data_IF_221986831605
#
_entry.id   IF_221986831605
#
_cell.length_a   1.000
_cell.length_b   1.000
_cell.length_c   1.000
_cell.angle_alpha   90.00
_cell.angle_beta   90.00
_cell.angle_gamma   90.00
#
_symmetry.space_group_name_H-M   'P 1'
#
loop_
_entity.id
_entity.type
_entity.pdbx_description
1 polymer ?
#
# COMPACT_ATOMS: atom_id res chain seq x y z
N UNK A 1 32.01 -1.38 -9.96
CA UNK A 1 31.28 -0.74 -9.98
C UNK A 1 30.78 -0.81 -8.73
N UNK A 2 30.62 -0.13 -7.71
CA UNK A 2 30.22 -0.09 -6.51
C UNK A 2 28.54 -0.10 -6.27
N UNK A 3 28.13 -0.77 -5.74
CA UNK A 3 26.33 -0.96 -5.92
C UNK A 3 25.87 0.03 -4.84
N UNK A 4 25.18 1.16 -4.79
CA UNK A 4 24.72 1.74 -4.38
C UNK A 4 23.99 1.19 -3.50
N UNK A 5 23.77 0.80 -1.88
CA UNK A 5 23.34 0.67 -0.81
C UNK A 5 21.86 0.82 -0.66
N UNK A 6 20.67 0.10 -0.67
CA UNK A 6 19.77 0.54 -0.70
C UNK A 6 18.90 0.08 0.49
N UNK A 7 18.40 1.30 0.97
CA UNK A 7 17.50 0.98 3.18
C UNK A 7 16.22 1.59 2.74
N UNK A 8 15.36 0.54 3.45
CA UNK A 8 13.78 0.07 3.41
C UNK A 8 13.47 0.26 4.56
N UNK A 9 12.48 0.98 4.83
CA UNK A 9 11.51 1.55 6.14
C UNK A 9 10.60 -0.10 6.40
N UNK A 10 10.48 -0.65 5.49
CA UNK A 10 9.56 -2.22 6.25
C UNK A 10 10.08 -3.05 5.64
N UNK A 11 9.99 -4.05 6.28
CA UNK A 11 10.14 -5.86 6.08
C UNK A 11 9.43 -5.93 4.82
N UNK A 12 8.52 -6.10 4.05
CA UNK A 12 8.01 -6.81 2.83
C UNK A 12 8.46 -5.64 2.22
N UNK A 13 8.74 -4.52 1.84
CA UNK A 13 9.68 -3.92 1.09
C UNK A 13 11.24 -4.02 0.46
N UNK A 14 12.12 -4.28 1.81
CA UNK A 14 13.22 -4.73 1.44
C UNK A 14 12.84 -6.91 1.66
N UNK A 15 12.28 -7.43 2.07
CA UNK A 15 12.18 -8.67 1.07
C UNK A 15 12.12 -8.75 -0.16
N UNK A 16 10.79 -7.98 -0.69
CA UNK A 16 10.63 -8.24 -1.80
C UNK A 16 11.94 -7.91 -3.05
N UNK A 17 12.73 -6.30 -2.48
CA UNK A 17 14.03 -6.25 -3.49
C UNK A 17 15.22 -7.28 -3.02
N UNK A 18 15.13 -7.95 -1.82
CA UNK A 18 16.06 -8.74 -1.85
C UNK A 18 16.03 -10.04 -2.57
N UNK A 19 14.52 -10.68 -2.79
CA UNK A 19 14.46 -11.65 -3.51
C UNK A 19 14.65 -11.34 -4.72
N UNK A 20 14.16 -10.37 -5.69
CA UNK A 20 14.91 -10.08 -6.88
C UNK A 20 15.92 -10.23 -7.21
N UNK A 21 16.98 -10.06 -6.42
CA UNK A 21 18.84 -10.17 -6.38
C UNK A 21 19.02 -11.90 -6.01
N UNK A 22 18.29 -12.51 -5.05
CA UNK A 22 18.26 -13.62 -4.67
C UNK A 22 18.34 -14.71 -6.36
N UNK A 23 19.29 -15.67 -6.52
CA UNK A 23 19.34 -16.44 -7.38
C UNK A 23 18.44 -17.94 -7.31
N UNK A 24 17.50 -17.97 -8.35
CA UNK A 24 17.30 -19.66 -8.57
C UNK A 24 15.52 -19.23 -7.78
N UNK A 25 15.10 -17.73 -7.70
CA UNK A 25 13.78 -17.68 -6.90
C UNK A 25 12.28 -17.92 -7.62
N UNK A 26 12.73 -17.76 -9.29
CA UNK A 26 11.93 -17.60 -10.37
C UNK A 26 10.77 -18.92 -10.04
N UNK A 27 11.26 -20.08 -9.01
CA UNK A 27 10.57 -20.87 -9.28
C UNK A 27 9.94 -21.28 -7.22
N UNK A 28 9.92 -20.39 -7.21
CA UNK A 28 9.55 -20.91 -5.34
C UNK A 28 8.34 -21.00 -5.59
N UNK A 29 8.19 -22.03 -4.92
CA UNK A 29 6.69 -21.87 -4.66
C UNK A 29 5.84 -21.85 -3.15
N UNK A 30 4.72 -21.73 -2.80
CA UNK A 30 3.97 -21.14 -1.42
C UNK A 30 4.73 -22.07 -0.52
N UNK A 31 4.36 -23.86 -1.27
CA UNK A 31 4.77 -25.14 -0.15
C UNK A 31 6.20 -24.89 0.73
N UNK A 32 7.28 -24.46 -0.49
CA UNK A 32 8.29 -24.45 -0.42
C UNK A 32 8.64 -23.44 0.84
N UNK A 33 8.22 -21.99 0.76
CA UNK A 33 8.29 -21.05 1.37
C UNK A 33 7.72 -21.34 2.89
N UNK A 34 6.33 -21.98 3.28
CA UNK A 34 5.71 -22.72 4.17
C UNK A 34 6.87 -23.68 4.97
N UNK A 35 7.65 -24.54 4.24
CA UNK A 35 8.42 -25.82 5.04
C UNK A 35 9.80 -24.57 5.69
N UNK A 36 10.07 -23.91 5.03
CA UNK A 36 11.37 -22.57 5.32
C UNK A 36 10.72 -21.92 6.66
N UNK A 37 9.24 -21.64 6.52
CA UNK A 37 9.06 -20.67 7.79
C UNK A 37 8.74 -22.27 9.18
N UNK A 38 8.38 -23.56 8.58
CA UNK A 38 8.29 -24.37 9.80
C UNK A 38 9.31 -24.59 9.79
N UNK A 39 10.57 -24.68 9.06
CA UNK A 39 12.49 -24.87 10.19
C UNK A 39 12.75 -23.76 10.90
N UNK A 40 12.10 -22.49 10.15
CA UNK A 40 13.12 -21.38 11.05
C UNK A 40 11.86 -22.04 12.23
N UNK A 41 10.68 -21.88 12.64
CA UNK A 41 10.05 -21.95 14.27
C UNK A 41 10.21 -23.07 15.09
N UNK A 42 11.03 -24.05 14.11
CA UNK A 42 11.45 -25.27 14.74
C UNK A 42 12.80 -25.05 15.23
N UNK A 43 13.30 -24.31 14.58
CA UNK A 43 14.85 -23.54 15.27
C UNK A 43 14.63 -22.93 16.82
N UNK A 44 13.64 -22.02 16.44
CA UNK A 44 13.21 -21.47 17.56
C UNK A 44 12.92 -21.98 18.36
N UNK A 45 12.54 -23.07 18.35
CA UNK A 45 11.21 -24.10 19.51
C UNK A 45 12.62 -24.47 20.08
N UNK A 46 13.65 -24.87 19.54
CA UNK A 46 15.05 -25.98 20.08
C UNK A 46 15.53 -24.76 20.66
N UNK A 47 15.94 -23.46 20.39
CA UNK A 47 16.44 -22.84 20.97
C UNK A 47 16.11 -22.35 22.67
N UNK A 48 14.70 -22.17 22.31
CA UNK A 48 13.80 -22.02 23.70
C UNK A 48 14.09 -23.06 24.78
N UNK A 49 13.70 -24.37 23.82
CA UNK A 49 14.06 -26.03 24.84
C UNK A 49 15.27 -25.95 25.69
N UNK A 50 16.25 -25.87 24.55
CA UNK A 50 17.65 -25.29 25.34
C UNK A 50 17.66 -24.57 26.05
N UNK A 51 17.30 -23.16 25.91
CA UNK A 51 17.23 -22.53 27.58
C UNK A 51 16.55 -22.91 28.47
N UNK A 52 15.36 -23.74 28.50
CA UNK A 52 15.27 -24.00 29.30
C UNK A 52 14.97 -25.19 30.22
N UNK A 53 16.39 -26.18 29.48
CA UNK A 53 17.13 -27.53 29.93
C UNK A 53 17.94 -26.54 30.66
N UNK A 54 18.52 -26.06 30.25
CA UNK A 54 20.06 -25.05 31.36
C UNK A 54 19.23 -24.63 32.41
N UNK A 55 18.06 -23.69 32.15
CA UNK A 55 17.62 -23.72 33.21
C UNK A 55 17.17 -24.57 34.63
N UNK A 56 16.16 -26.28 33.91
CA UNK A 56 15.79 -26.53 34.92
C UNK A 56 17.35 -27.57 35.55
N UNK A 57 18.05 -27.31 34.88
CA UNK A 57 19.75 -28.09 34.96
C UNK A 57 19.71 -29.37 34.74
N UNK A 58 18.94 -29.58 33.48
CA UNK A 58 18.82 -30.96 32.98
C UNK A 58 19.87 -31.24 31.77
N UNK A 59 20.59 -32.30 32.09
CA UNK A 59 21.97 -32.49 31.14
C UNK A 59 21.40 -31.99 29.51
N UNK A 60 22.56 -31.87 29.01
CA UNK A 60 22.52 -31.65 27.51
C UNK A 60 22.99 -30.34 26.93
N UNK A 61 22.77 -29.56 25.69
CA UNK A 61 23.44 -28.86 25.12
C UNK A 61 22.50 -27.54 25.89
N UNK A 62 22.94 -26.33 25.66
CA UNK A 62 22.11 -25.09 25.75
C UNK A 62 22.48 -24.14 24.69
N UNK A 63 21.66 -22.82 24.67
CA UNK A 63 21.39 -21.64 24.08
C UNK A 63 21.78 -20.57 24.60
N UNK A 64 22.15 -19.97 23.64
CA UNK A 64 21.92 -18.03 24.49
C UNK A 64 21.04 -17.60 24.06
N UNK A 65 20.22 -16.10 24.44
CA UNK A 65 18.86 -15.49 23.97
C UNK A 65 19.54 -14.89 22.39
N UNK A 66 20.49 -14.36 22.53
CA UNK A 66 21.60 -14.13 20.73
C UNK A 66 20.65 -15.01 20.00
N UNK A 67 21.01 -16.46 20.16
CA UNK A 67 20.40 -17.13 18.80
C UNK A 67 18.75 -17.47 19.00
N UNK A 68 18.18 -17.42 20.33
CA UNK A 68 16.63 -17.45 20.46
C UNK A 68 16.22 -16.02 19.66
N UNK A 69 16.96 -14.80 19.61
CA UNK A 69 16.34 -13.82 19.17
C UNK A 69 16.69 -14.34 17.12
N UNK A 70 17.94 -14.50 16.87
CA UNK A 70 17.96 -14.88 15.61
C UNK A 70 16.84 -15.70 14.92
N UNK A 71 16.58 -16.64 15.36
CA UNK A 71 15.75 -17.92 14.93
C UNK A 71 14.35 -17.17 14.82
N UNK A 72 13.91 -16.38 15.78
CA UNK A 72 12.61 -15.85 16.09
C UNK A 72 12.37 -14.33 14.70
N UNK A 73 13.56 -13.92 14.72
CA UNK A 73 13.75 -12.97 13.76
C UNK A 73 13.29 -13.78 11.91
N UNK A 74 14.17 -14.85 12.09
CA UNK A 74 13.93 -15.54 10.70
C UNK A 74 12.28 -16.30 10.61
N UNK A 75 11.86 -16.64 11.68
CA UNK A 75 10.69 -16.97 11.57
C UNK A 75 9.40 -15.98 11.34
N UNK A 76 9.98 -14.73 11.70
CA UNK A 76 9.19 -13.28 10.82
C UNK A 76 9.80 -13.46 9.67
N UNK A 77 10.68 -13.06 9.37
CA UNK A 77 11.29 -12.90 7.48
C UNK A 77 10.45 -14.37 6.97
N UNK A 78 10.41 -15.41 7.04
CA UNK A 78 10.03 -16.37 6.31
C UNK A 78 8.46 -16.32 6.15
N UNK A 79 7.63 -15.88 7.62
CA UNK A 79 6.32 -15.53 7.49
C UNK A 79 6.02 -14.41 6.10
N UNK A 80 6.41 -13.33 6.58
CA UNK A 80 6.63 -12.07 5.30
C UNK A 80 7.00 -12.91 4.00
N UNK A 81 7.83 -13.42 3.82
CA UNK A 81 8.17 -14.24 2.34
C UNK A 81 6.89 -15.52 1.94
N UNK A 82 6.32 -15.83 2.60
CA UNK A 82 5.04 -16.55 2.69
C UNK A 82 3.93 -15.46 2.13
N UNK A 83 3.84 -14.75 2.62
CA UNK A 83 2.94 -13.85 2.27
C UNK A 83 3.19 -12.80 1.05
N UNK A 84 4.45 -12.41 1.01
CA UNK A 84 4.57 -12.21 -0.34
C UNK A 84 4.54 -12.93 -1.62
N UNK A 85 4.80 -14.37 -1.29
CA UNK A 85 4.37 -15.63 -2.40
C UNK A 85 2.91 -15.57 -2.52
N UNK A 86 2.40 -15.22 -1.42
CA UNK A 86 0.40 -15.42 -1.56
C UNK A 86 0.10 -14.49 -1.93
N UNK A 87 0.66 -13.09 -2.28
CA UNK A 87 0.04 -11.80 -2.50
C UNK A 87 -0.58 -10.95 -1.68
N UNK A 88 -0.47 -11.31 0.01
CA UNK A 88 -0.67 -10.65 1.10
C UNK A 88 -0.22 -9.56 1.35
N UNK A 89 -1.17 -8.64 2.12
CA UNK A 89 -0.64 -7.45 2.51
C UNK A 89 -0.33 -7.97 3.94
N UNK A 90 0.87 -8.58 4.76
CA UNK A 90 1.01 -8.69 5.92
C UNK A 90 0.78 -8.24 7.06
N UNK A 91 1.57 -6.57 6.30
CA UNK A 91 1.10 -5.28 7.86
C UNK A 91 -0.48 -5.11 7.91
N UNK A 92 -1.12 -5.17 6.80
CA UNK A 92 -2.11 -4.60 6.98
C UNK A 92 -3.14 -6.05 8.06
N UNK A 93 -2.50 -6.90 7.21
CA UNK A 93 -3.26 -8.24 8.27
C UNK A 93 -2.73 -8.44 9.43
N UNK A 94 -1.39 -7.75 9.86
CA UNK A 94 -1.14 -8.01 11.48
C UNK A 94 -2.07 -6.73 11.95
N UNK A 95 -2.29 -5.34 11.59
CA UNK A 95 -3.04 -4.52 12.06
C UNK A 95 -4.35 -5.16 12.21
N UNK A 96 -4.84 -5.18 11.11
CA UNK A 96 -6.48 -5.88 11.61
C UNK A 96 -6.42 -7.33 12.57
N UNK A 97 -5.94 -8.46 12.07
CA UNK A 97 -5.82 -9.44 13.39
C UNK A 97 -5.51 -9.08 14.66
N UNK A 98 -5.04 -7.71 14.90
CA UNK A 98 -4.36 -7.67 16.46
C UNK A 98 -5.72 -6.71 16.86
N UNK A 99 -6.41 -5.70 16.15
CA UNK A 99 -7.07 -5.29 16.32
C UNK A 99 -8.56 -5.78 16.68
N UNK A 100 -8.57 -6.76 15.80
CA UNK A 100 -9.86 -7.48 15.92
C UNK A 100 -10.02 -8.42 17.00
N UNK A 101 -8.80 -8.98 17.83
CA UNK A 101 -8.35 -9.58 19.04
C UNK A 101 -9.08 -8.90 19.76
N UNK A 102 -8.54 -8.04 19.97
CA UNK A 102 -8.78 -6.43 20.76
C UNK A 102 -10.00 -6.24 20.91
N UNK A 103 -10.49 -6.13 20.07
CA UNK A 103 -12.62 -6.03 19.84
C UNK A 103 -12.87 -7.14 20.60
N UNK A 104 -12.82 -8.35 20.26
CA UNK A 104 -13.51 -9.42 20.61
C UNK A 104 -13.29 -9.64 22.24
N UNK A 105 -12.48 -9.23 22.63
CA UNK A 105 -11.93 -9.27 24.20
C UNK A 105 -12.07 -8.24 25.07
N UNK A 106 -12.15 -6.91 24.58
CA UNK A 106 -12.72 -5.65 25.06
C UNK A 106 -11.50 -4.85 25.84
N UNK A 107 -10.46 -5.08 25.14
CA UNK A 107 -9.26 -4.69 25.61
C UNK A 107 -9.08 -2.77 24.58
N UNK A 108 -8.58 -1.87 25.25
CA UNK A 108 -8.21 -0.74 24.40
C UNK A 108 -7.51 -0.64 23.42
N UNK A 109 -6.06 -1.68 23.46
CA UNK A 109 -5.30 -1.10 22.82
C UNK A 109 -5.34 -1.62 21.55
N UNK A 110 -4.83 -0.74 20.89
CA UNK A 110 -4.96 -0.77 19.21
C UNK A 110 -3.48 -0.62 18.19
N UNK A 111 -2.97 -1.12 17.37
CA UNK A 111 -2.61 -0.72 16.20
C UNK A 111 -2.85 0.12 15.68
N UNK A 112 -1.98 1.28 15.27
CA UNK A 112 -2.50 2.50 14.12
C UNK A 112 -1.93 1.79 12.78
N UNK A 113 -3.30 2.50 11.86
CA UNK A 113 -3.24 1.64 10.46
C UNK A 113 -1.29 2.34 9.77
N UNK A 114 -1.21 1.79 9.47
CA UNK A 114 0.18 2.53 8.49
C UNK A 114 -0.45 4.19 7.69
N UNK A 115 0.46 5.03 7.84
CA UNK A 115 0.03 6.11 6.71
C UNK A 115 -0.55 5.62 5.72
N UNK A 116 -0.93 6.01 4.93
CA UNK A 116 -1.37 6.22 3.22
C UNK A 116 -0.52 5.93 2.44
N UNK A 117 0.33 7.20 2.27
CA UNK A 117 1.75 6.79 1.94
C UNK A 117 2.59 5.32 1.50
N UNK A 118 2.87 4.51 2.91
CA UNK A 118 3.54 3.58 2.85
C UNK A 118 2.33 2.67 2.11
N UNK A 119 1.13 2.10 2.12
CA UNK A 119 0.36 1.75 1.10
C UNK A 119 0.08 1.76 -0.42
N UNK A 120 -0.25 3.13 -0.85
CA UNK A 120 0.62 3.90 -2.06
C UNK A 120 1.74 3.30 -2.54
N UNK A 121 2.71 3.34 -2.05
CA UNK A 121 4.37 2.82 -2.90
C UNK A 121 4.20 1.52 -3.15
N UNK A 122 3.26 0.42 -2.34
CA UNK A 122 3.49 -1.02 -2.65
C UNK A 122 2.78 -1.66 -3.67
N UNK A 123 1.69 -0.47 -4.22
CA UNK A 123 0.86 -0.49 -5.07
C UNK A 123 1.12 -0.08 -6.37
N UNK A 124 1.16 1.03 -6.26
CA UNK A 124 1.76 1.52 -7.70
C UNK A 124 2.31 0.96 -8.76
N UNK A 125 3.31 -0.22 -8.57
CA UNK A 125 4.00 -1.09 -9.73
C UNK A 125 2.77 -1.90 -10.66
N UNK A 126 2.15 -2.58 -9.58
CA UNK A 126 0.72 -2.89 -10.09
C UNK A 126 -0.72 -2.19 -10.43
N UNK A 127 -0.64 -0.58 -9.89
CA UNK A 127 -1.40 0.16 -10.09
C UNK A 127 -1.33 0.70 -11.98
N UNK A 128 -0.14 0.94 -12.05
CA UNK A 128 0.28 1.50 -13.29
C UNK A 128 -0.16 0.46 -14.27
N UNK A 129 -0.71 -0.47 -14.26
CA UNK A 129 -1.33 -1.70 -15.16
C UNK A 129 -2.96 -1.74 -15.19
N UNK A 130 -3.13 -0.90 -14.45
CA UNK A 130 -5.05 -1.35 -14.25
C UNK A 130 -5.10 0.46 -13.81
N UNK A 131 -5.70 0.83 -15.18
CA UNK A 131 -6.73 2.43 -15.12
C UNK A 131 -7.87 2.44 -15.33
N UNK A 132 -8.42 1.69 -14.57
CA UNK A 132 -9.89 1.66 -13.89
C UNK A 132 -10.48 2.58 -13.17
N UNK A 133 -11.23 3.64 -13.73
CA UNK A 133 -11.99 4.53 -13.24
C UNK A 133 -13.60 3.65 -12.41
N UNK A 134 -14.72 4.94 -11.33
CA UNK A 134 -16.01 4.47 -11.29
C UNK A 134 -15.96 5.84 -10.25
N UNK A 135 -17.34 6.42 -10.39
CA UNK A 135 -17.91 6.77 -9.17
C UNK A 135 -17.88 6.26 -8.12
N UNK A 136 -17.74 7.22 -7.14
CA UNK A 136 -17.33 6.38 -5.74
C UNK A 136 -18.96 5.45 -5.15
N UNK A 137 -19.89 6.17 -5.91
CA UNK A 137 -21.49 6.12 -5.53
C UNK A 137 -21.63 4.39 -6.43
N UNK A 138 -20.68 4.30 -7.08
CA UNK A 138 -21.33 3.11 -8.01
C UNK A 138 -20.27 2.03 -8.43
N UNK A 139 -20.08 0.99 -8.29
CA UNK A 139 -19.26 0.57 -8.68
C UNK A 139 -19.46 -0.60 -9.27
N UNK A 140 -19.93 -0.57 -10.19
CA UNK A 140 -20.61 -1.52 -11.35
C UNK A 140 -19.08 -1.74 -12.77
N UNK A 141 -18.61 -2.77 -12.72
CA UNK A 141 -18.13 -2.95 -14.01
C UNK A 141 -18.46 -2.50 -15.65
N UNK A 142 -19.92 -2.64 -15.83
CA UNK A 142 -20.30 -1.74 -16.86
C UNK A 142 -20.05 0.33 -16.93
N UNK A 143 -19.75 0.42 -15.99
CA UNK A 143 -19.46 1.92 -15.69
C UNK A 143 -18.29 2.61 -15.41
N UNK A 144 -17.10 1.51 -15.78
CA UNK A 144 -16.09 1.77 -15.72
C UNK A 144 -14.84 2.51 -16.98
N UNK A 145 -14.68 3.34 -16.42
CA UNK A 145 -13.86 4.23 -17.66
C UNK A 145 -12.65 3.78 -17.47
N UNK A 146 -11.35 4.32 -18.64
CA UNK A 146 -10.06 4.03 -18.74
C UNK A 146 -9.25 5.60 -18.26
N UNK A 147 -10.38 6.51 -18.24
CA UNK A 147 -9.81 7.37 -17.82
C UNK A 147 -10.84 8.36 -17.09
N UNK A 148 -10.16 9.59 -15.88
CA UNK A 148 -11.16 10.45 -15.00
C UNK A 148 -12.01 11.35 -16.33
N UNK A 149 -11.17 11.83 -17.43
CA UNK A 149 -11.91 12.13 -18.26
C UNK A 149 -13.01 11.69 -19.05
N UNK A 150 -12.84 10.26 -19.32
CA UNK A 150 -13.80 9.40 -19.88
C UNK A 150 -15.24 9.48 -18.70
N UNK A 151 -14.75 9.29 -17.55
CA UNK A 151 -15.73 9.22 -16.81
C UNK A 151 -16.35 10.05 -16.39
N UNK A 152 -16.18 11.50 -16.30
CA UNK A 152 -16.85 12.65 -16.28
C UNK A 152 -17.65 12.85 -17.49
N UNK A 153 -16.95 12.64 -18.30
CA UNK A 153 -17.84 12.73 -19.60
C UNK A 153 -19.51 11.46 -19.69
N UNK A 154 -19.18 10.08 -19.52
CA UNK A 154 -20.12 9.47 -19.05
C UNK A 154 -20.92 9.63 -18.20
N UNK A 155 -20.81 10.39 -17.16
CA UNK A 155 -21.56 10.98 -15.89
C UNK A 155 -22.00 12.31 -16.33
N UNK A 156 -21.75 13.00 -17.42
CA UNK A 156 -22.85 14.22 -17.50
C UNK A 156 -21.66 15.32 -16.46
N UNK A 157 -20.71 15.34 -16.02
CA UNK A 157 -19.91 16.54 -14.93
C UNK A 157 -20.22 17.47 -15.22
N UNK A 158 -20.95 18.77 -14.91
CA UNK A 158 -20.83 20.40 -15.98
C UNK A 158 -19.54 20.90 -14.57
N UNK A 159 -19.19 21.93 -16.06
CA UNK A 159 -17.91 22.98 -15.43
C UNK A 159 -17.82 23.17 -14.08
N UNK A 160 -16.90 23.00 -13.55
CA UNK A 160 -16.45 23.86 -12.14
C UNK A 160 -16.90 22.70 -10.81
N UNK A 161 -18.18 21.84 -11.06
CA UNK A 161 -18.39 20.73 -10.15
C UNK A 161 -16.89 19.75 -10.19
N UNK A 162 -17.39 19.06 -8.36
CA UNK A 162 -16.14 18.31 -8.28
C UNK A 162 -17.07 17.14 -7.98
N UNK A 163 -15.66 16.09 -8.99
CA UNK A 163 -16.49 14.54 -8.83
C UNK A 163 -15.16 13.80 -7.74
N UNK A 164 -16.10 13.09 -6.57
CA UNK A 164 -15.66 12.04 -6.52
C UNK A 164 -15.82 10.77 -6.92
N UNK A 165 -14.43 10.19 -7.13
CA UNK A 165 -14.53 8.89 -7.53
C UNK A 165 -13.07 8.10 -6.86
N UNK A 166 -13.33 6.72 -7.65
CA UNK A 166 -12.19 5.73 -6.58
C UNK A 166 -11.61 5.31 -7.90
N UNK A 167 -10.09 4.84 -7.83
CA UNK A 167 -9.27 4.45 -8.93
C UNK A 167 -8.69 3.22 -8.67
N UNK A 168 -8.28 2.58 -9.69
CA UNK A 168 -8.00 1.10 -9.08
C UNK A 168 -8.58 0.09 -8.15
N UNK A 169 -8.76 -1.24 -8.40
CA UNK A 169 -9.60 -2.19 -7.17
C UNK A 169 -10.05 -1.55 -5.65
N UNK A 170 -10.58 -0.80 -5.55
CA UNK A 170 -11.13 0.29 -3.90
C UNK A 170 -9.65 -0.04 -3.28
N UNK A 171 -8.94 1.07 -3.51
CA UNK A 171 -7.90 1.64 -2.33
C UNK A 171 -7.64 3.01 -2.74
N UNK A 172 -7.81 3.88 -3.14
CA UNK A 172 -7.50 4.80 -3.49
C UNK A 172 -9.02 5.83 -3.92
N UNK A 173 -9.21 6.73 -3.24
CA UNK A 173 -10.19 8.38 -3.24
C UNK A 173 -9.64 9.32 -4.19
N UNK A 174 -10.20 9.77 -5.13
CA UNK A 174 -9.55 11.03 -5.73
C UNK A 174 -10.68 12.07 -5.91
N UNK A 175 -10.46 13.67 -6.05
CA UNK A 175 -11.42 14.46 -6.18
C UNK A 175 -10.79 14.65 -7.49
N UNK A 176 -11.55 14.90 -8.46
CA UNK A 176 -11.37 15.71 -9.61
C UNK A 176 -12.42 16.80 -10.38
N UNK A 177 -11.76 17.51 -10.76
CA UNK A 177 -12.60 18.83 -11.42
C UNK A 177 -12.05 19.40 -12.62
N UNK A 178 -12.78 20.24 -13.48
CA UNK A 178 -12.34 20.74 -14.72
C UNK A 178 -12.90 22.09 -14.70
N UNK A 179 -12.42 22.99 -15.75
CA UNK A 179 -12.84 24.45 -16.62
C UNK A 179 -12.53 24.02 -17.79
N UNK A 180 -13.46 25.18 -18.56
CA UNK A 180 -13.26 25.20 -20.07
C UNK A 180 -11.66 25.60 -20.23
N UNK A 181 -11.48 26.01 -21.48
CA UNK A 181 -10.07 26.52 -21.65
C UNK A 181 -10.16 28.03 -21.37
N UNK A 182 -9.24 28.58 -20.80
CA UNK A 182 -9.45 30.15 -20.67
C UNK A 182 -9.42 30.75 -21.74
N UNK A 183 -9.72 32.11 -21.41
CA UNK A 183 -9.62 33.07 -22.81
C UNK A 183 -8.16 33.01 -23.14
N UNK A 184 -6.85 33.26 -22.56
CA UNK A 184 -5.87 33.12 -22.30
C UNK A 184 -4.57 31.25 -22.71
N UNK A 185 -5.80 30.41 -23.26
CA UNK A 185 -5.17 29.30 -22.92
C UNK A 185 -4.96 29.52 -24.61
N UNK A 186 -3.55 28.20 -24.94
CA UNK A 186 -2.87 28.42 -25.88
C UNK A 186 -3.39 27.37 -27.25
N UNK A 187 -4.64 26.90 -26.54
CA UNK A 187 -5.44 25.86 -26.98
C UNK A 187 -6.70 25.29 -26.35
N UNK A 188 -7.15 24.50 -27.48
CA UNK A 188 -8.74 24.16 -26.54
C UNK A 188 -8.86 23.42 -25.23
N UNK A 189 -7.64 22.56 -25.33
CA UNK A 189 -7.65 21.96 -23.43
C UNK A 189 -8.51 22.23 -22.67
N UNK A 190 -9.24 21.79 -21.81
CA UNK A 190 -9.91 21.79 -20.21
C UNK A 190 -8.68 22.09 -19.59
N UNK A 191 -8.67 23.24 -18.18
CA UNK A 191 -8.22 23.21 -17.02
C UNK A 191 -8.60 22.54 -16.50
N UNK A 192 -7.54 20.99 -15.89
CA UNK A 192 -7.96 19.89 -15.18
C UNK A 192 -7.21 19.91 -13.68
N UNK A 193 -8.25 19.22 -12.70
CA UNK A 193 -7.58 19.14 -10.96
C UNK A 193 -7.52 17.81 -10.66
N UNK A 194 -6.68 17.13 -10.33
CA UNK A 194 -6.82 16.01 -9.59
C UNK A 194 -5.88 16.01 -8.64
N UNK A 195 -6.76 15.84 -7.22
CA UNK A 195 -6.52 15.93 -6.06
C UNK A 195 -6.81 14.66 -5.01
N UNK A 196 -5.89 14.93 -3.66
CA UNK A 196 -6.07 13.86 -3.08
C UNK A 196 -7.30 14.23 -1.44
N UNK A 197 -7.67 15.01 -1.73
CA UNK A 197 -9.15 15.95 -1.06
C UNK A 197 -9.54 16.56 -1.47
N UNK A 198 -11.15 17.09 -1.42
CA UNK A 198 -12.00 18.02 -1.94
C UNK A 198 -11.46 19.22 -1.94
N UNK A 199 -11.24 19.62 -0.61
CA UNK A 199 -10.73 20.84 -0.04
C UNK A 199 -9.35 21.56 -1.22
N UNK A 200 -8.59 20.22 -1.31
CA UNK A 200 -7.43 21.05 -2.50
C UNK A 200 -7.82 20.84 -3.51
N UNK A 201 -8.85 20.30 -4.08
CA UNK A 201 -9.47 19.96 -5.66
C UNK A 201 -10.53 21.55 -5.51
N UNK A 202 -11.14 21.95 -4.95
CA UNK A 202 -12.23 23.01 -4.35
C UNK A 202 -11.32 24.21 -4.30
N UNK A 203 -10.02 24.25 -3.96
CA UNK A 203 -8.96 25.56 -3.92
C UNK A 203 -8.61 25.99 -5.04
N UNK A 204 -8.28 24.96 -5.92
CA UNK A 204 -7.30 25.47 -6.93
C UNK A 204 -8.61 25.52 -8.26
N UNK A 205 -9.34 25.07 -8.11
CA UNK A 205 -10.62 25.49 -9.24
C UNK A 205 -10.93 26.90 -8.40
N UNK A 206 -11.17 27.04 -7.49
CA UNK A 206 -11.17 28.36 -6.77
C UNK A 206 -10.39 29.79 -7.18
N UNK A 207 -9.05 29.04 -6.96
CA UNK A 207 -8.20 29.93 -7.32
C UNK A 207 -8.32 30.26 -9.04
N UNK A 208 -8.00 29.14 -9.90
CA UNK A 208 -8.36 29.56 -11.28
C UNK A 208 -9.48 30.05 -11.66
N UNK A 209 -10.68 29.71 -10.89
CA UNK A 209 -11.56 30.88 -11.70
C UNK A 209 -11.56 32.40 -11.06
N UNK A 210 -10.93 32.46 -9.92
CA UNK A 210 -10.24 34.17 -9.28
C UNK A 210 -9.67 35.01 -10.57
N UNK A 211 -8.34 34.02 -11.00
CA UNK A 211 -6.93 34.10 -11.91
C UNK A 211 -8.17 34.65 -13.19
N UNK A 212 -8.84 33.94 -13.68
CA UNK A 212 -9.84 34.71 -14.75
C UNK A 212 -10.89 35.55 -14.98
N UNK A 213 -10.91 35.97 -13.74
CA UNK A 213 -11.88 37.14 -13.58
C UNK A 213 -10.89 38.26 -13.69
N UNK A 214 -9.98 38.00 -13.39
CA UNK A 214 -8.72 39.03 -13.51
C UNK A 214 -8.03 39.70 -14.74
N UNK A 215 -8.61 38.47 -15.71
CA UNK A 215 -8.24 38.48 -17.19
C UNK A 215 -9.40 38.82 -17.65
N UNK A 216 -10.83 39.30 -17.72
CA UNK A 216 -11.73 39.82 -18.09
C UNK A 216 -11.54 41.32 -18.41
N UNK A 217 -11.05 41.43 -16.55
CA UNK A 217 -11.15 43.16 -16.20
C UNK A 217 -9.93 43.85 -17.09
N UNK A 218 -9.33 42.92 -17.97
CA UNK A 218 -8.51 43.61 -18.46
C UNK A 218 -8.94 44.39 -19.72
N UNK A 219 -8.63 45.99 -20.37
CA UNK A 219 -9.55 46.22 -21.36
C UNK A 219 -8.59 45.55 -22.30
#
# INVERSE_FOLDING_TARGET
>A
MTTAIKTYTTLAAANAARQSEWPGVENITLAFRGLELAGEAGEACNNMKKLERARLGIAGSTATLEQLGDELADTVITAYLCALTAGIDMDATIIRKFNQTSEENGLATRLAALPIEAKSQRLRPILAKYDWYWPSDDHDSEISSSSVSELAQNIELEAGQVLEYDHGGVFERRYYAFLPPASDAGGDGNFEVDEATEEAAAATIAAELERRKGLEDKP
#
